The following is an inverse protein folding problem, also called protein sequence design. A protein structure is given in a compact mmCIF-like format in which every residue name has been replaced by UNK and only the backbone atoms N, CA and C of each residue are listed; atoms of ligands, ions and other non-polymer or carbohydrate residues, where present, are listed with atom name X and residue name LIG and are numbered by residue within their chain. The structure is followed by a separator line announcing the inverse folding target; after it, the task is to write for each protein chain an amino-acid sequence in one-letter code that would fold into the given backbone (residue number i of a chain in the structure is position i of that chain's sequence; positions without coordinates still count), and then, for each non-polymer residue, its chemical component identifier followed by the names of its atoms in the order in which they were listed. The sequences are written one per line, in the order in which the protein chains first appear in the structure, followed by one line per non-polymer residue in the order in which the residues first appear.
data_IF_145396855159
#
_entry.id   IF_145396855159
#
_cell.length_a   1.000
_cell.length_b   1.000
_cell.length_c   1.000
_cell.angle_alpha   90.00
_cell.angle_beta   90.00
_cell.angle_gamma   90.00
#
_symmetry.space_group_name_H-M   'P 1'
#
loop_
_entity.id
_entity.type
_entity.pdbx_description
1 polymer ?
#
# COMPACT_ATOMS: atom_id res chain seq x y z
N UNK A 1 17.13 2.89 4.70
CA UNK A 1 17.74 1.15 4.92
C UNK A 1 17.22 0.12 3.45
N UNK A 2 17.67 -0.43 3.47
CA UNK A 2 17.87 -1.47 2.07
C UNK A 2 17.33 -3.04 2.54
N UNK A 3 16.09 -3.61 1.70
CA UNK A 3 15.66 -4.90 1.42
C UNK A 3 16.62 -5.63 0.26
N UNK A 4 16.32 -6.97 0.51
CA UNK A 4 17.24 -7.53 -0.17
C UNK A 4 16.46 -9.20 -0.80
N UNK A 5 16.58 -9.52 -1.66
CA UNK A 5 15.52 -10.89 -2.19
C UNK A 5 16.78 -11.72 -3.19
N UNK A 6 16.77 -12.66 -2.85
CA UNK A 6 17.46 -13.72 -3.61
C UNK A 6 16.69 -14.99 -3.87
N UNK A 7 16.32 -15.09 -5.75
CA UNK A 7 15.35 -16.13 -5.82
C UNK A 7 16.04 -17.23 -7.03
N UNK A 8 15.57 -18.19 -7.35
CA UNK A 8 16.39 -18.92 -8.11
C UNK A 8 15.80 -18.41 -9.28
N UNK A 9 16.82 -18.29 -10.46
CA UNK A 9 16.35 -17.68 -11.58
C UNK A 9 15.25 -18.90 -12.90
N UNK A 10 15.20 -19.90 -12.49
CA UNK A 10 14.37 -20.43 -13.49
C UNK A 10 12.86 -20.95 -12.52
N UNK A 11 12.76 -20.89 -11.47
CA UNK A 11 11.76 -20.43 -10.77
C UNK A 11 10.98 -19.05 -10.97
N UNK A 12 11.64 -18.26 -10.83
CA UNK A 12 11.10 -16.63 -11.03
C UNK A 12 11.00 -16.50 -12.37
N UNK A 13 11.37 -17.01 -13.63
CA UNK A 13 11.35 -17.24 -14.94
C UNK A 13 10.29 -18.47 -15.63
N UNK A 14 9.96 -19.45 -14.78
CA UNK A 14 8.50 -19.86 -15.00
C UNK A 14 7.34 -19.19 -14.16
N UNK A 15 7.37 -18.91 -13.23
CA UNK A 15 6.33 -18.20 -12.54
C UNK A 15 5.99 -16.94 -13.63
N UNK A 16 6.98 -15.97 -13.87
CA UNK A 16 6.56 -15.18 -14.90
C UNK A 16 5.91 -14.99 -16.18
N UNK A 17 6.47 -16.16 -16.71
CA UNK A 17 6.33 -16.68 -17.86
C UNK A 17 4.58 -16.77 -17.97
N UNK A 18 4.24 -18.07 -16.76
CA UNK A 18 3.25 -18.42 -16.93
C UNK A 18 2.03 -17.01 -16.05
N UNK A 19 2.51 -16.09 -15.61
CA UNK A 19 1.82 -14.38 -15.31
C UNK A 19 1.39 -13.97 -16.66
N UNK A 20 2.53 -14.27 -17.56
CA UNK A 20 2.55 -13.50 -19.00
C UNK A 20 0.79 -14.38 -20.21
N UNK A 21 1.12 -15.76 -19.46
CA UNK A 21 -0.05 -16.46 -20.00
C UNK A 21 -1.10 -16.17 -20.10
N UNK A 22 -1.31 -16.10 -18.53
CA UNK A 22 -2.88 -16.23 -18.28
C UNK A 22 -3.45 -14.25 -18.05
N UNK A 23 -3.13 -13.66 -18.27
CA UNK A 23 -3.24 -12.34 -17.98
C UNK A 23 -2.70 -11.47 -19.48
N UNK A 24 -3.11 -10.20 -19.84
CA UNK A 24 -2.72 -9.29 -20.54
C UNK A 24 -0.81 -9.50 -20.95
N UNK A 25 -0.89 -9.83 -21.83
CA UNK A 25 0.70 -9.62 -22.06
C UNK A 25 1.66 -8.60 -21.72
N UNK A 26 2.87 -9.11 -21.19
CA UNK A 26 3.87 -7.95 -20.15
C UNK A 26 4.34 -7.12 -21.75
N UNK A 27 3.47 -5.38 -21.46
CA UNK A 27 3.44 -4.49 -22.12
C UNK A 27 4.51 -3.60 -21.25
N UNK A 28 4.84 -2.46 -22.01
CA UNK A 28 5.76 -0.85 -21.42
C UNK A 28 5.09 -0.88 -20.13
N UNK A 29 3.72 -0.86 -20.07
CA UNK A 29 2.81 -0.40 -19.24
C UNK A 29 2.32 -1.39 -17.91
N UNK A 30 2.59 -2.67 -17.98
CA UNK A 30 2.31 -3.70 -17.43
C UNK A 30 3.41 -3.69 -16.22
N UNK A 31 3.25 -3.34 -14.69
CA UNK A 31 3.41 -3.25 -13.66
C UNK A 31 3.13 -4.67 -12.84
N UNK A 32 4.35 -5.00 -12.02
CA UNK A 32 4.40 -6.11 -11.14
C UNK A 32 4.48 -5.29 -9.67
N UNK A 33 3.43 -5.97 -9.19
CA UNK A 33 3.69 -5.63 -7.86
C UNK A 33 4.51 -6.97 -6.81
N UNK A 34 5.49 -6.54 -6.53
CA UNK A 34 6.74 -7.51 -5.47
C UNK A 34 6.75 -7.07 -4.23
N UNK A 35 5.99 -7.88 -3.27
CA UNK A 35 5.90 -7.65 -1.73
C UNK A 35 7.40 -9.06 -1.10
N UNK A 36 8.36 -8.51 -0.26
CA UNK A 36 9.16 -9.29 -0.08
C UNK A 36 9.03 -9.24 1.43
N UNK A 37 8.75 -10.90 1.46
CA UNK A 37 8.14 -11.23 2.77
C UNK A 37 9.53 -11.96 3.46
N UNK A 38 9.29 -12.66 4.91
CA UNK A 38 10.10 -13.33 5.47
C UNK A 38 10.18 -14.93 4.69
N UNK A 39 11.63 -15.28 4.17
CA UNK A 39 11.62 -16.58 3.46
C UNK A 39 10.87 -16.46 1.90
N UNK A 40 10.31 -15.23 1.49
CA UNK A 40 9.93 -15.84 0.28
C UNK A 40 9.62 -13.93 -0.22
N UNK A 41 9.22 -14.26 -1.60
CA UNK A 41 8.16 -12.89 -2.31
C UNK A 41 7.40 -13.09 -2.85
N UNK A 42 6.18 -12.53 -2.87
CA UNK A 42 4.85 -12.21 -3.89
C UNK A 42 5.33 -11.73 -4.39
N UNK A 43 4.77 -12.15 -5.43
CA UNK A 43 4.13 -11.34 -7.36
C UNK A 43 3.32 -11.32 -7.66
N UNK A 44 2.39 -10.02 -7.57
CA UNK A 44 1.27 -9.72 -7.87
C UNK A 44 1.12 -8.57 -9.25
N UNK A 45 -0.16 -8.88 -9.96
CA UNK A 45 -0.48 -8.51 -10.77
C UNK A 45 -1.94 -8.34 -10.98
N UNK A 46 -2.80 -7.80 -11.33
CA UNK A 46 -4.36 -7.33 -11.54
C UNK A 46 -4.86 -8.68 -11.33
N UNK A 47 -5.96 -9.53 -10.77
CA UNK A 47 -6.36 -10.68 -10.47
C UNK A 47 -5.70 -12.12 -10.26
N UNK A 48 -4.43 -12.08 -10.17
CA UNK A 48 -2.85 -13.10 -9.93
C UNK A 48 -2.19 -12.71 -8.67
N UNK A 49 -1.81 -13.64 -8.13
CA UNK A 49 -0.94 -13.72 -7.16
C UNK A 49 -0.15 -15.03 -6.99
N UNK A 50 1.68 -14.75 -6.71
CA UNK A 50 2.28 -16.23 -7.25
C UNK A 50 3.47 -15.52 -6.01
N UNK A 51 3.56 -16.98 -5.31
CA UNK A 51 4.74 -16.82 -4.28
C UNK A 51 5.98 -17.66 -4.67
N UNK A 52 6.98 -17.17 -4.54
CA UNK A 52 8.32 -17.63 -4.53
C UNK A 52 9.22 -18.16 -3.50
N UNK A 53 9.73 -18.97 -3.33
CA UNK A 53 10.92 -19.27 -2.11
C UNK A 53 12.10 -18.57 -2.54
N UNK A 54 12.05 -17.67 -1.33
CA UNK A 54 13.30 -16.74 -1.73
C UNK A 54 14.11 -16.28 -0.43
N UNK A 55 15.43 -16.20 -0.58
CA UNK A 55 16.33 -15.29 0.80
C UNK A 55 16.30 -14.06 0.89
N UNK A 56 15.74 -13.67 1.66
CA UNK A 56 15.33 -12.47 1.93
C UNK A 56 16.24 -11.79 3.16
N UNK A 57 16.20 -10.41 3.12
CA UNK A 57 16.38 -9.48 4.39
C UNK A 57 16.16 -8.46 4.43
N UNK A 58 15.46 -8.12 5.32
CA UNK A 58 14.30 -6.68 5.53
C UNK A 58 13.19 -7.17 4.61
N UNK A 59 11.95 -6.26 4.55
CA UNK A 59 10.89 -6.42 4.40
C UNK A 59 10.70 -5.31 3.43
N UNK A 60 9.82 -5.09 1.88
CA UNK A 60 9.57 -4.10 0.85
C UNK A 60 8.81 -4.73 0.19
N UNK A 61 7.92 -3.40 0.22
CA UNK A 61 6.57 -3.33 -1.34
C UNK A 61 6.63 -2.38 -2.25
N UNK A 62 6.97 -3.48 -3.77
CA UNK A 62 7.59 -2.33 -4.80
C UNK A 62 6.86 -3.18 -6.03
N UNK A 63 6.66 -1.87 -6.83
CA UNK A 63 6.17 -2.17 -7.79
C UNK A 63 7.14 -1.49 -9.30
N UNK A 64 7.08 -2.39 -10.02
CA UNK A 64 8.14 -2.55 -11.02
C UNK A 64 7.79 -2.93 -12.56
N UNK A 65 8.37 -2.83 -13.40
CA UNK A 65 7.60 -2.71 -14.99
C UNK A 65 8.22 -4.70 -14.84
N UNK A 66 6.88 -5.14 -15.30
CA UNK A 66 6.91 -6.88 -15.51
C UNK A 66 8.15 -6.68 -16.84
N UNK A 67 8.10 -6.53 -18.01
CA UNK A 67 9.00 -6.55 -18.88
C UNK A 67 10.26 -6.48 -18.65
N UNK A 68 10.87 -5.92 -17.59
CA UNK A 68 12.08 -5.40 -16.74
C UNK A 68 12.41 -6.25 -16.21
N UNK A 69 11.66 -6.86 -14.85
CA UNK A 69 11.88 -8.54 -14.43
C UNK A 69 11.45 -9.56 -15.43
N UNK A 70 10.86 -9.83 -16.45
CA UNK A 70 11.00 -10.51 -17.40
C UNK A 70 12.31 -10.60 -18.08
N UNK A 71 12.95 -9.67 -18.50
CA UNK A 71 14.21 -9.29 -19.31
C UNK A 71 15.72 -9.84 -18.19
N UNK A 72 15.12 -9.62 -16.83
CA UNK A 72 16.56 -10.03 -15.83
C UNK A 72 16.64 -11.55 -15.21
N UNK A 73 15.03 -12.04 -15.86
CA UNK A 73 15.11 -13.69 -15.44
C UNK A 73 15.43 -14.39 -16.57
N UNK A 74 15.10 -13.90 -17.64
CA UNK A 74 15.47 -14.29 -19.12
C UNK A 74 16.98 -14.22 -19.40
N UNK A 75 17.34 -12.98 -19.12
CA UNK A 75 19.29 -12.72 -19.41
C UNK A 75 20.07 -13.43 -17.95
N UNK A 76 20.32 -13.59 -17.21
CA UNK A 76 21.22 -13.89 -16.01
C UNK A 76 20.83 -15.48 -16.27
N UNK A 77 22.60 -16.07 -16.16
CA UNK A 77 23.07 -16.85 -16.61
C UNK A 77 23.01 -17.89 -15.42
N UNK A 78 22.91 -17.57 -14.26
CA UNK A 78 23.28 -17.72 -12.55
C UNK A 78 21.81 -18.45 -12.34
N UNK A 79 22.13 -19.75 -11.58
CA UNK A 79 20.70 -20.39 -10.85
C UNK A 79 20.02 -19.17 -9.70
N UNK A 80 20.57 -18.46 -9.20
CA UNK A 80 19.85 -17.53 -8.44
C UNK A 80 20.51 -16.00 -8.86
N UNK A 81 19.21 -15.26 -8.80
CA UNK A 81 19.32 -13.64 -8.92
C UNK A 81 18.86 -12.86 -7.92
N UNK A 82 20.04 -12.69 -7.23
CA UNK A 82 19.90 -11.32 -6.29
C UNK A 82 19.54 -9.94 -6.94
N UNK A 83 18.39 -9.06 -5.96
CA UNK A 83 17.82 -7.80 -6.02
C UNK A 83 18.02 -6.88 -4.75
N UNK A 84 18.71 -5.61 -4.86
CA UNK A 84 18.84 -4.77 -3.63
C UNK A 84 17.74 -3.67 -3.77
N UNK A 85 17.06 -3.30 -2.53
CA UNK A 85 16.12 -2.34 -2.61
C UNK A 85 16.20 -1.45 -1.66
N UNK A 86 16.87 -0.24 -2.10
CA UNK A 86 16.58 0.80 -1.51
C UNK A 86 15.51 1.90 -1.91
N UNK A 87 15.03 2.70 -0.80
CA UNK A 87 13.60 3.51 -0.75
C UNK A 87 13.91 4.06 -2.24
N UNK A 88 12.74 4.13 -3.47
CA UNK A 88 12.81 4.65 -4.71
C UNK A 88 13.81 3.92 -5.86
N UNK A 89 14.34 2.94 -4.95
CA UNK A 89 15.58 2.09 -5.92
C UNK A 89 15.38 0.43 -6.12
N UNK A 90 15.31 -0.15 -7.32
CA UNK A 90 15.74 -1.42 -7.09
C UNK A 90 17.05 -1.45 -8.53
N UNK A 91 17.72 -2.35 -7.51
CA UNK A 91 18.98 -3.17 -7.96
C UNK A 91 19.33 -4.48 -8.34
N UNK A 92 19.92 -4.68 -9.58
CA UNK A 92 20.14 -6.08 -10.25
C UNK A 92 21.32 -5.91 -10.84
N UNK A 93 22.40 -6.46 -10.06
CA UNK A 93 23.74 -6.30 -10.55
C UNK A 93 24.03 -4.91 -10.73
N UNK A 94 24.47 -4.76 -12.12
CA UNK A 94 24.96 -3.22 -12.33
C UNK A 94 23.65 -2.19 -12.60
N UNK A 95 22.68 -2.77 -12.75
CA UNK A 95 21.50 -2.28 -13.53
C UNK A 95 20.62 -1.80 -11.78
N UNK A 96 19.99 -0.20 -11.87
CA UNK A 96 19.47 0.43 -11.08
C UNK A 96 18.16 0.95 -11.92
N UNK A 97 17.07 0.38 -11.41
CA UNK A 97 15.81 0.90 -11.74
C UNK A 97 15.37 2.00 -10.61
N UNK A 98 14.97 3.33 -10.84
CA UNK A 98 14.17 3.99 -9.82
C UNK A 98 12.54 4.19 -9.80
N UNK A 99 12.38 4.37 -8.94
CA UNK A 99 10.49 4.93 -9.21
C UNK A 99 9.61 5.26 -7.92
N UNK A 100 9.07 6.10 -7.80
CA UNK A 100 8.64 6.40 -6.86
C UNK A 100 7.47 5.66 -5.63
N UNK A 101 7.25 4.48 -6.59
CA UNK A 101 6.34 3.38 -6.53
C UNK A 101 6.99 2.07 -5.40
N UNK A 102 8.67 2.44 -5.26
CA UNK A 102 9.16 1.24 -4.28
C UNK A 102 9.60 1.75 -3.35
N UNK A 103 8.87 1.29 -2.30
CA UNK A 103 9.00 2.15 -0.45
C UNK A 103 9.47 0.54 0.22
N UNK A 104 9.87 1.01 0.92
CA UNK A 104 10.39 -0.03 2.06
C UNK A 104 9.70 -0.13 3.37
N UNK A 105 8.85 -1.07 3.26
CA UNK A 105 7.90 -1.30 4.76
C UNK A 105 8.41 -2.29 5.40
N UNK A 106 8.79 -1.98 6.66
CA UNK A 106 9.31 -2.54 7.57
C UNK A 106 7.95 -3.07 8.50
N UNK A 107 8.28 -4.23 9.26
CA UNK A 107 7.07 -4.44 10.25
C UNK A 107 7.35 -3.22 11.51
N UNK A 108 7.50 -2.50 11.96
CA UNK A 108 7.57 -1.24 12.59
C UNK A 108 7.08 0.35 11.43
N UNK A 109 6.89 -0.50 10.51
CA UNK A 109 6.45 1.10 9.26
C UNK A 109 4.70 0.78 8.38
N UNK A 110 4.67 -0.65 8.82
CA UNK A 110 2.67 -1.19 8.73
C UNK A 110 2.12 0.16 9.60
N UNK A 111 1.42 0.78 8.93
CA UNK A 111 0.66 1.95 9.66
C UNK A 111 -0.28 0.95 10.02
N UNK A 112 -0.60 0.62 11.31
CA UNK A 112 -1.80 -0.70 11.88
C UNK A 112 -2.92 -0.15 11.43
N UNK A 113 -3.19 -0.56 10.63
CA UNK A 113 -4.78 0.15 10.29
C UNK A 113 -5.51 -1.38 10.41
N UNK A 114 -6.48 -1.40 11.12
CA UNK A 114 -7.39 -2.69 10.81
C UNK A 114 -8.90 -1.35 11.47
N UNK A 115 -9.06 -0.85 10.10
CA UNK A 115 -10.52 0.00 10.62
C UNK A 115 -10.94 -1.53 10.04
N UNK A 116 -11.91 -2.06 11.08
CA UNK A 116 -12.84 -3.22 10.51
C UNK A 116 -13.24 -3.60 8.94
N UNK A 117 -13.71 -4.70 8.16
CA UNK A 117 -14.66 -4.16 6.96
C UNK A 117 -15.65 -3.45 6.57
N UNK A 118 -16.09 -3.62 8.20
CA UNK A 118 -17.56 -2.77 8.79
C UNK A 118 -17.23 -1.58 9.62
N UNK A 119 -16.10 -1.14 9.72
CA UNK A 119 -15.90 0.31 10.20
C UNK A 119 -17.22 1.24 10.94
N UNK A 120 -17.53 1.96 11.64
CA UNK A 120 -18.71 2.37 11.94
C UNK A 120 -18.40 4.14 11.63
N UNK A 121 -18.97 4.96 11.63
CA UNK A 121 -18.50 6.07 11.11
C UNK A 121 -17.09 6.57 12.50
N UNK A 122 -17.65 6.08 13.71
CA UNK A 122 -17.28 6.86 14.47
C UNK A 122 -15.62 6.62 15.02
N UNK A 123 -15.53 4.84 14.40
CA UNK A 123 -14.36 4.39 14.01
C UNK A 123 -13.27 5.32 13.51
N UNK A 124 -14.17 5.30 11.92
CA UNK A 124 -13.29 6.28 10.91
C UNK A 124 -13.05 7.90 11.41
N UNK A 125 -13.88 8.21 12.07
CA UNK A 125 -13.62 9.86 12.93
C UNK A 125 -12.54 9.56 13.36
N UNK A 126 -12.29 8.82 14.31
CA UNK A 126 -11.56 8.56 15.37
C UNK A 126 -10.21 8.62 14.75
N UNK A 127 -9.94 6.86 14.10
CA UNK A 127 -8.87 7.06 13.00
C UNK A 127 -7.99 8.44 12.43
N UNK A 128 -9.25 8.94 11.55
CA UNK A 128 -9.06 9.95 11.16
C UNK A 128 -7.97 11.67 11.90
N UNK A 129 -8.40 11.31 13.17
CA UNK A 129 -7.46 12.43 14.05
C UNK A 129 -6.29 11.97 14.56
N UNK A 130 -6.07 10.28 14.50
CA UNK A 130 -4.46 9.84 14.72
C UNK A 130 -3.61 9.89 14.09
N UNK A 131 -4.22 10.21 12.55
CA UNK A 131 -2.91 10.40 11.54
C UNK A 131 -2.84 12.14 11.35
N UNK A 132 -1.23 11.59 10.82
CA UNK A 132 -1.23 12.89 9.81
C UNK A 132 -1.63 13.73 8.51
N UNK A 133 -1.58 14.33 8.13
CA UNK A 133 -1.66 14.89 6.86
C UNK A 133 -1.38 13.79 5.53
N UNK A 134 0.63 13.76 5.75
CA UNK A 134 1.06 12.80 5.73
C UNK A 134 0.80 11.23 4.98
N UNK A 135 0.27 10.81 6.18
CA UNK A 135 -0.34 9.38 6.54
C UNK A 135 -1.55 8.98 5.56
N UNK A 136 -2.46 10.28 5.54
CA UNK A 136 -3.54 10.32 4.71
C UNK A 136 -3.26 10.49 3.51
N UNK A 137 -1.76 11.34 2.87
CA UNK A 137 -1.76 11.04 1.70
C UNK A 137 -1.09 9.63 1.35
N UNK A 138 -0.40 9.05 1.86
CA UNK A 138 0.31 7.97 1.46
C UNK A 138 -0.64 6.29 1.37
N UNK A 139 -1.98 6.88 1.94
CA UNK A 139 -2.33 5.74 1.96
C UNK A 139 -3.87 6.46 0.83
N UNK A 140 -3.84 7.24 0.37
CA UNK A 140 -4.82 7.57 -0.46
C UNK A 140 -6.03 8.10 -0.09
N UNK A 141 -6.04 8.31 1.10
CA UNK A 141 -7.91 8.07 1.90
C UNK A 141 -8.04 9.83 2.10
N UNK A 142 -7.41 10.81 1.53
CA UNK A 142 -7.66 12.21 1.30
C UNK A 142 -9.47 12.14 1.28
N UNK A 143 -9.84 12.03 -0.23
CA UNK A 143 -11.43 12.00 -0.52
C UNK A 143 -11.98 11.05 -0.03
N UNK A 144 -11.85 10.27 0.93
CA UNK A 144 -12.62 9.42 1.75
C UNK A 144 -12.68 10.32 3.15
N UNK A 145 -11.62 10.68 3.95
CA UNK A 145 -11.51 11.77 5.03
C UNK A 145 -12.57 13.02 5.00
N UNK A 146 -12.26 13.59 3.60
CA UNK A 146 -12.73 15.15 3.28
C UNK A 146 -14.54 14.65 2.82
N UNK A 147 -15.13 13.80 2.54
CA UNK A 147 -16.15 13.35 2.14
C UNK A 147 -16.94 13.17 3.47
N UNK A 148 -16.31 12.47 4.49
CA UNK A 148 -16.75 11.75 5.82
C UNK A 148 -17.03 13.47 6.53
N UNK A 149 -16.01 14.13 6.66
CA UNK A 149 -15.65 15.68 7.07
C UNK A 149 -17.28 15.87 6.80
N UNK A 150 -17.21 16.15 5.39
CA UNK A 150 -18.10 17.33 4.59
C UNK A 150 -19.51 16.54 5.01
N UNK A 151 -19.65 15.23 5.14
CA UNK A 151 -21.16 14.72 5.81
C UNK A 151 -21.39 14.75 7.05
N UNK A 152 -20.13 14.83 8.08
CA UNK A 152 -20.28 15.18 9.57
C UNK A 152 -21.23 16.65 9.67
N UNK A 153 -20.49 17.75 9.20
CA UNK A 153 -20.77 19.22 8.73
C UNK A 153 -22.17 19.29 8.48
N UNK A 154 -22.69 18.89 7.59
CA UNK A 154 -24.08 18.58 6.60
C UNK A 154 -24.99 17.80 7.95
N UNK A 155 -24.91 17.17 8.20
CA UNK A 155 -25.38 16.45 9.62
C UNK A 155 -25.62 17.55 11.01
N UNK A 156 -24.33 17.76 11.38
CA UNK A 156 -24.68 18.98 12.35
C UNK A 156 -25.05 20.35 12.28
N UNK A 157 -25.12 20.62 10.99
CA UNK A 157 -26.15 22.41 10.91
C UNK A 157 -27.63 21.61 10.51
N UNK A 158 -27.72 20.16 10.13
CA UNK A 158 -28.95 19.94 10.55
C UNK A 158 -29.80 19.65 11.71
N UNK A 159 -28.73 19.28 12.65
CA UNK A 159 -29.18 18.83 13.75
C UNK A 159 -29.21 20.38 14.48
N UNK A 160 -27.74 21.14 14.39
CA UNK A 160 -28.12 23.09 15.03
C UNK A 160 -29.66 23.33 14.45
N UNK A 161 -30.20 22.92 13.10
CA UNK A 161 -31.21 23.44 12.76
C UNK A 161 -32.69 22.96 13.26
N UNK A 162 -32.52 21.61 13.88
CA UNK A 162 -33.97 21.14 15.03
C UNK A 162 -34.04 21.73 16.14
N UNK A 163 -32.22 21.85 16.53
CA UNK A 163 -31.94 22.38 18.11
C UNK A 163 -32.33 23.59 18.27
N UNK A 164 -32.45 24.86 17.24
CA UNK A 164 -32.25 25.59 17.18
C UNK A 164 -32.96 26.48 18.36
N UNK A 165 -33.95 25.64 18.71
CA UNK A 165 -35.17 26.39 20.40
C UNK A 165 -34.55 26.24 21.46
N UNK A 166 -33.39 25.41 21.48
CA UNK A 166 -32.83 25.01 22.72
C UNK A 166 -30.98 25.16 22.74
N UNK A 167 -31.06 26.23 22.14
CA UNK A 167 -29.64 27.42 21.51
C UNK A 167 -28.38 26.54 21.93
N UNK A 168 -29.05 25.53 20.94
CA UNK A 168 -27.46 24.47 20.38
C UNK A 168 -27.09 24.94 19.65
N UNK A 169 -25.72 25.14 19.56
CA UNK A 169 -25.01 25.74 18.75
C UNK A 169 -23.82 24.31 17.74
N UNK A 170 -23.32 25.03 17.04
CA UNK A 170 -22.38 24.06 15.77
C UNK A 170 -21.57 23.37 16.97
N UNK A 171 -20.53 24.34 17.79
CA UNK A 171 -19.90 23.84 18.95
C UNK A 171 -20.30 23.49 19.55
N UNK A 172 -21.46 23.20 20.24
CA UNK A 172 -21.40 22.39 20.96
C UNK A 172 -21.90 20.89 20.67
N UNK A 173 -22.78 20.56 19.52
CA UNK A 173 -22.48 19.76 19.06
C UNK A 173 -21.31 18.74 18.36
N UNK A 174 -20.85 19.74 18.23
CA UNK A 174 -19.47 19.21 17.31
C UNK A 174 -17.96 18.93 18.66
N UNK A 175 -18.06 19.28 19.78
CA UNK A 175 -17.77 18.91 20.84
C UNK A 175 -18.14 18.02 21.24
N UNK A 176 -19.08 17.53 21.70
CA UNK A 176 -19.91 15.93 21.85
C UNK A 176 -19.23 15.11 21.05
N UNK A 177 -19.19 15.19 19.99
CA UNK A 177 -18.76 14.54 18.56
C UNK A 177 -17.48 14.29 18.66
N UNK A 178 -16.54 15.35 19.18
CA UNK A 178 -15.53 15.57 19.47
C UNK A 178 -14.85 14.97 20.79
N UNK A 179 -15.46 14.36 22.13
CA UNK A 179 -15.39 13.76 22.83
C UNK A 179 -15.64 12.65 22.73
N UNK A 180 -16.76 12.47 21.97
CA UNK A 180 -16.83 10.68 22.03
C UNK A 180 -15.82 9.84 20.67
N UNK A 181 -14.77 10.97 19.99
CA UNK A 181 -13.75 10.43 19.44
C UNK A 181 -12.34 10.97 19.71
N UNK A 182 -12.60 10.83 21.00
CA UNK A 182 -11.56 10.47 21.88
C UNK A 182 -10.54 9.34 21.43
N UNK A 183 -9.47 8.94 21.92
CA UNK A 183 -8.56 7.56 21.35
C UNK A 183 -9.15 7.26 23.07
#
# INVERSE_FOLDING_TARGET
MESEFTVNTKELLSILHQMNKIGPAFRSDTCLKIAVLPNLIELSRQGMSKNISAQTKGLADIVVPALMMFGFAKTMKGDSICFKISDGQLQCRNVILSSRHIKLETLFNIPENPLPVNATKIQLLRQFRCWTNDEIDRLGLRSVVDKEHALLDDRILKAVTLLKDYEVSFSDLLKVILDKTKP
#
